data_IF_470520278135
#
_entry.id   IF_470520278135
#
_cell.length_a   1.000
_cell.length_b   1.000
_cell.length_c   1.000
_cell.angle_alpha   90.00
_cell.angle_beta   90.00
_cell.angle_gamma   90.00
#
_symmetry.space_group_name_H-M   'P 1'
#
loop_
_entity.id
_entity.type
_entity.pdbx_description
1 polymer ?
#
# COMPACT_ATOMS: atom_id res chain seq x y z
N UNK A 1 52.18 16.64 49.81
CA UNK A 1 50.66 17.65 49.69
C UNK A 1 51.00 19.07 48.79
N UNK A 2 50.60 18.96 47.51
CA UNK A 2 49.13 18.41 47.42
C UNK A 2 48.77 18.71 45.93
N UNK A 3 47.76 18.14 45.25
CA UNK A 3 47.65 17.88 43.60
C UNK A 3 46.40 18.96 43.19
N UNK A 4 46.45 20.24 42.54
CA UNK A 4 45.29 21.30 42.13
C UNK A 4 45.29 20.94 40.19
N UNK A 5 44.28 19.37 39.85
CA UNK A 5 43.31 19.14 39.84
C UNK A 5 42.46 20.55 39.43
N UNK A 6 41.85 19.83 38.03
CA UNK A 6 40.68 20.88 37.40
C UNK A 6 40.74 21.69 36.36
N UNK A 7 41.22 21.33 35.30
CA UNK A 7 41.10 21.48 34.02
C UNK A 7 39.20 21.01 33.79
N UNK A 8 38.75 22.18 33.80
CA UNK A 8 37.17 22.24 33.28
C UNK A 8 36.99 22.61 32.12
N UNK A 9 37.00 21.36 31.33
CA UNK A 9 36.50 21.08 30.14
C UNK A 9 35.31 19.88 30.25
N UNK A 10 34.25 20.24 30.37
CA UNK A 10 32.99 19.46 30.37
C UNK A 10 31.94 20.61 30.52
N UNK A 11 31.04 20.81 29.97
CA UNK A 11 29.74 20.31 29.28
C UNK A 11 29.84 21.01 28.16
N UNK A 12 30.41 21.27 26.86
CA UNK A 12 30.40 20.64 25.68
C UNK A 12 29.81 19.66 24.75
N UNK A 13 30.05 18.50 25.22
CA UNK A 13 30.18 17.48 24.96
C UNK A 13 28.42 16.78 25.07
N UNK A 14 27.83 17.60 25.43
CA UNK A 14 26.03 17.56 26.15
C UNK A 14 25.19 17.77 25.55
N UNK A 15 25.86 18.70 24.52
CA UNK A 15 25.15 19.86 23.51
C UNK A 15 25.07 19.09 21.88
N UNK A 16 25.68 17.59 21.87
CA UNK A 16 25.53 16.75 20.63
C UNK A 16 24.70 16.42 20.89
N UNK A 17 23.57 17.12 19.69
CA UNK A 17 22.65 16.85 19.01
C UNK A 17 21.77 15.27 19.66
N UNK A 18 20.70 15.70 20.32
CA UNK A 18 19.13 15.44 20.26
C UNK A 18 18.65 15.82 19.16
N UNK A 19 19.22 15.95 18.09
CA UNK A 19 19.02 16.13 16.40
C UNK A 19 18.28 14.13 16.52
N UNK A 20 16.95 14.51 17.59
CA UNK A 20 16.37 13.20 16.88
C UNK A 20 15.67 13.98 15.33
N UNK A 21 15.81 13.93 14.52
CA UNK A 21 15.41 14.20 13.22
C UNK A 21 14.90 12.76 12.96
N UNK A 22 13.17 12.89 13.04
CA UNK A 22 12.94 11.97 13.16
C UNK A 22 12.90 10.26 12.19
N UNK A 23 13.59 9.88 13.06
CA UNK A 23 14.14 8.50 12.24
C UNK A 23 12.88 8.01 11.98
N UNK A 24 12.46 7.59 11.07
CA UNK A 24 11.55 6.78 9.94
C UNK A 24 11.54 5.45 11.00
N UNK A 25 11.19 5.65 12.38
CA UNK A 25 11.25 4.23 12.76
C UNK A 25 9.95 3.39 12.16
N UNK A 26 10.02 1.79 12.61
CA UNK A 26 9.41 0.88 11.69
C UNK A 26 7.63 1.54 12.66
N UNK A 27 7.65 1.98 13.91
CA UNK A 27 6.24 1.83 14.39
C UNK A 27 5.78 2.73 14.01
N UNK A 28 6.64 3.77 13.31
CA UNK A 28 6.01 5.16 12.41
C UNK A 28 5.14 4.75 11.11
N UNK A 29 6.18 3.83 10.30
CA UNK A 29 5.77 3.55 9.18
C UNK A 29 4.69 2.62 9.16
N UNK A 30 4.31 1.60 10.33
CA UNK A 30 3.43 0.71 10.48
C UNK A 30 2.09 1.87 10.46
N UNK A 31 1.98 2.87 12.07
CA UNK A 31 0.80 4.15 11.62
C UNK A 31 0.15 4.40 11.12
N UNK A 32 1.38 5.37 10.35
CA UNK A 32 1.18 5.83 8.74
C UNK A 32 0.46 4.77 7.70
N UNK A 33 1.37 3.88 7.61
CA UNK A 33 0.51 2.96 6.38
C UNK A 33 -1.14 2.17 6.89
N UNK A 34 -0.92 2.20 8.00
CA UNK A 34 -2.40 1.67 8.95
C UNK A 34 -3.50 3.03 8.48
N UNK A 35 -3.11 3.79 8.81
CA UNK A 35 -3.45 5.13 8.39
C UNK A 35 -4.27 5.06 7.73
N UNK A 36 -3.23 5.38 6.29
CA UNK A 36 -3.79 5.19 4.97
C UNK A 36 -4.64 4.28 4.54
N UNK A 37 -4.74 2.86 4.85
CA UNK A 37 -5.25 1.98 4.98
C UNK A 37 -6.75 2.42 4.60
N UNK A 38 -6.82 2.69 6.38
CA UNK A 38 -8.10 2.46 6.52
C UNK A 38 -8.88 3.31 6.23
N UNK A 39 -8.28 4.66 5.94
CA UNK A 39 -8.89 5.81 5.40
C UNK A 39 -9.54 5.64 3.92
N UNK A 40 -8.30 4.95 3.44
CA UNK A 40 -8.91 4.14 1.57
C UNK A 40 -9.73 3.56 2.04
N UNK A 41 -10.19 2.31 3.14
CA UNK A 41 -11.14 1.11 2.66
C UNK A 41 -12.58 1.97 3.61
N UNK A 42 -12.25 2.77 4.23
CA UNK A 42 -13.30 3.38 4.88
C UNK A 42 -14.17 4.54 3.84
N UNK A 43 -13.44 5.09 2.98
CA UNK A 43 -13.61 6.31 1.95
C UNK A 43 -14.46 5.31 1.07
N UNK A 44 -14.12 3.93 0.53
CA UNK A 44 -14.76 3.01 0.01
C UNK A 44 -16.14 2.44 -0.03
N UNK A 45 -15.70 1.77 1.33
CA UNK A 45 -16.64 1.23 1.65
C UNK A 45 -17.84 2.35 2.33
N UNK A 46 -17.78 3.25 2.79
CA UNK A 46 -18.79 4.27 3.27
C UNK A 46 -18.90 5.12 1.53
N UNK A 47 -18.45 5.24 0.76
CA UNK A 47 -19.06 5.77 -0.50
C UNK A 47 -20.18 4.25 -1.52
N UNK A 48 -19.78 3.03 -1.22
CA UNK A 48 -20.86 2.03 -1.64
C UNK A 48 -22.15 2.16 -0.88
N UNK A 49 -22.10 2.24 0.76
CA UNK A 49 -22.74 2.51 1.46
C UNK A 49 -23.64 3.35 1.14
N UNK A 50 -22.95 4.93 1.43
CA UNK A 50 -23.77 6.17 1.21
C UNK A 50 -24.48 6.15 -0.76
N UNK A 51 -23.75 5.76 -1.22
CA UNK A 51 -24.43 5.77 -2.74
C UNK A 51 -25.34 4.78 -2.51
N UNK A 52 -25.30 3.97 -2.15
CA UNK A 52 -26.43 2.32 -2.33
C UNK A 52 -27.45 2.34 -1.27
N UNK A 53 -27.16 3.31 -0.40
CA UNK A 53 -28.20 3.40 0.47
C UNK A 53 -29.24 4.57 1.32
N UNK A 54 -28.11 6.14 0.66
CA UNK A 54 -28.44 7.24 1.30
C UNK A 54 -28.72 7.63 -0.80
N UNK A 55 -27.82 8.07 -1.52
CA UNK A 55 -28.32 8.99 -2.71
C UNK A 55 -29.02 8.12 -3.26
N UNK A 56 -28.92 6.54 -4.13
CA UNK A 56 -29.87 6.20 -4.91
C UNK A 56 -31.14 6.68 -4.30
N UNK A 57 -31.70 6.03 -3.09
CA UNK A 57 -33.08 5.87 -2.51
C UNK A 57 -33.56 7.31 -2.76
N UNK A 58 -32.59 8.35 -1.68
CA UNK A 58 -33.01 9.62 -2.00
C UNK A 58 -33.74 9.91 -3.41
N UNK A 59 -32.63 9.84 -4.37
CA UNK A 59 -33.23 10.53 -5.81
C UNK A 59 -34.10 10.04 -6.29
N UNK A 60 -34.67 8.78 -6.21
CA UNK A 60 -35.68 7.98 -6.36
C UNK A 60 -36.97 8.50 -5.89
N UNK A 61 -36.85 8.84 -4.72
CA UNK A 61 -37.53 9.69 -3.84
C UNK A 61 -38.22 10.81 -4.37
N UNK A 62 -37.43 11.96 -4.53
CA UNK A 62 -37.60 13.34 -5.01
C UNK A 62 -37.68 13.36 -6.49
N UNK A 63 -37.10 12.77 -7.19
CA UNK A 63 -37.53 13.10 -8.26
C UNK A 63 -38.47 11.88 -9.69
N UNK A 64 -38.30 12.30 -10.60
CA UNK A 64 -39.32 11.32 -11.18
C UNK A 64 -38.58 10.53 -12.04
N UNK A 65 -39.08 9.20 -12.30
CA UNK A 65 -38.15 7.83 -12.50
C UNK A 65 -37.07 7.90 -13.43
N UNK A 66 -37.50 8.68 -14.70
CA UNK A 66 -36.67 9.34 -15.92
C UNK A 66 -35.61 10.09 -15.57
N UNK A 67 -36.03 11.32 -14.63
CA UNK A 67 -34.84 11.87 -13.96
C UNK A 67 -33.58 11.68 -12.89
N UNK A 68 -34.36 10.62 -12.13
CA UNK A 68 -33.62 10.11 -10.89
C UNK A 68 -32.68 9.25 -11.75
N UNK A 69 -33.06 8.27 -13.00
CA UNK A 69 -32.27 7.15 -13.85
C UNK A 69 -31.04 8.29 -14.40
N UNK A 70 -31.48 9.01 -14.83
CA UNK A 70 -30.37 10.34 -15.57
C UNK A 70 -29.64 10.75 -15.21
N UNK A 71 -29.59 11.36 -13.63
CA UNK A 71 -28.85 11.86 -12.67
C UNK A 71 -28.33 10.35 -12.05
N UNK A 72 -28.32 9.22 -11.76
CA UNK A 72 -28.08 8.20 -11.23
C UNK A 72 -27.26 7.85 -11.90
N UNK A 73 -27.39 7.43 -13.48
CA UNK A 73 -26.76 7.53 -14.46
C UNK A 73 -24.96 7.78 -14.51
N UNK A 74 -25.17 9.43 -14.40
CA UNK A 74 -24.03 10.56 -14.49
C UNK A 74 -23.45 10.54 -13.21
N UNK A 75 -23.89 9.80 -12.85
CA UNK A 75 -22.79 9.93 -11.10
C UNK A 75 -22.00 8.28 -10.96
N UNK A 76 -22.54 7.58 -11.48
CA UNK A 76 -21.72 6.11 -11.85
C UNK A 76 -19.95 6.25 -12.58
N UNK A 77 -20.13 6.72 -13.14
CA UNK A 77 -18.61 6.87 -13.39
C UNK A 77 -17.90 7.08 -12.38
N UNK A 78 -18.23 8.52 -12.09
CA UNK A 78 -17.33 9.11 -10.74
C UNK A 78 -17.39 8.02 -9.20
N UNK A 79 -18.66 7.50 -9.06
CA UNK A 79 -18.72 6.59 -8.00
C UNK A 79 -17.56 5.38 -8.63
N UNK A 80 -17.66 4.96 -9.41
CA UNK A 80 -16.61 3.66 -9.42
C UNK A 80 -15.20 3.76 -9.47
N UNK A 81 -14.86 5.48 -10.51
CA UNK A 81 -14.09 5.76 -10.31
C UNK A 81 -13.17 5.97 -9.00
N UNK A 82 -14.17 6.87 -7.87
CA UNK A 82 -14.04 6.72 -6.33
C UNK A 82 -13.39 5.67 -6.01
N UNK A 83 -13.96 4.46 -5.75
CA UNK A 83 -14.10 3.31 -5.69
C UNK A 83 -12.15 2.18 -6.03
N UNK A 84 -12.16 2.98 -7.53
CA UNK A 84 -11.07 2.29 -7.80
C UNK A 84 -9.42 3.13 -7.63
N UNK A 85 -9.50 4.44 -7.00
CA UNK A 85 -8.91 5.43 -6.55
C UNK A 85 -8.64 4.61 -5.12
N UNK A 86 -9.95 4.97 -3.94
CA UNK A 86 -9.65 4.19 -3.04
C UNK A 86 -8.24 2.65 -2.90
N UNK A 87 -9.19 1.89 -4.03
CA UNK A 87 -8.23 0.55 -4.20
C UNK A 87 -6.42 0.57 -4.19
N UNK A 88 -6.17 1.62 -5.61
CA UNK A 88 -5.39 1.85 -5.86
C UNK A 88 -4.06 2.71 -4.40
N UNK A 89 -5.22 3.35 -3.55
CA UNK A 89 -4.47 3.56 -2.44
C UNK A 89 -3.74 2.54 -1.32
N UNK A 90 -5.32 1.75 -1.16
CA UNK A 90 -5.41 1.06 -0.40
C UNK A 90 -3.63 0.35 -0.36
N UNK A 91 -4.07 -0.84 -1.65
CA UNK A 91 -2.98 -1.87 -2.00
C UNK A 91 -1.78 -1.43 -1.65
N UNK A 92 -0.92 -0.50 -1.85
CA UNK A 92 0.09 -0.19 -1.50
C UNK A 92 0.61 -0.03 0.06
N UNK A 93 -0.99 0.55 0.49
CA UNK A 93 -0.51 1.23 1.94
C UNK A 93 -0.50 -0.33 3.17
N UNK A 94 -1.70 -1.02 2.15
CA UNK A 94 -1.56 -2.24 2.65
C UNK A 94 0.15 -3.09 2.64
N UNK A 95 0.25 -3.38 1.86
CA UNK A 95 1.75 -3.72 1.44
C UNK A 95 2.79 -3.40 2.14
N UNK A 96 2.70 -1.98 2.24
CA UNK A 96 3.50 -1.58 3.00
C UNK A 96 3.85 -1.97 4.81
N UNK A 97 2.84 -2.65 4.98
CA UNK A 97 3.14 -3.51 6.70
C UNK A 97 4.12 -4.54 6.63
N UNK A 98 3.96 -5.52 5.44
CA UNK A 98 4.82 -6.72 5.67
C UNK A 98 6.10 -6.37 5.17
N UNK A 99 6.15 -5.24 4.25
CA UNK A 99 7.29 -5.02 4.06
C UNK A 99 8.23 -4.53 5.37
N UNK A 100 7.49 -3.39 6.50
CA UNK A 100 7.92 -2.95 7.56
C UNK A 100 8.32 -3.91 8.55
N UNK A 101 7.51 -5.04 8.55
CA UNK A 101 7.08 -6.13 9.55
C UNK A 101 7.76 -7.12 8.87
N UNK A 102 8.59 -7.85 8.83
CA UNK A 102 8.37 -9.22 8.48
C UNK A 102 7.43 -10.36 8.99
N UNK A 103 7.40 -10.43 10.59
CA UNK A 103 6.37 -11.40 10.70
C UNK A 103 4.98 -11.42 10.10
N UNK A 104 4.90 -10.46 9.44
CA UNK A 104 3.12 -9.90 9.14
C UNK A 104 3.42 -10.70 7.54
N UNK A 105 4.27 -11.39 7.04
CA UNK A 105 4.52 -11.87 5.81
C UNK A 105 4.14 -13.50 5.83
N UNK A 106 2.93 -13.67 4.69
CA UNK A 106 2.55 -15.01 4.72
C UNK A 106 1.56 -14.54 3.76
N UNK A 107 0.80 -16.17 3.43
CA UNK A 107 -0.37 -16.39 2.37
C UNK A 107 -1.48 -15.40 2.61
N UNK A 108 -2.08 -15.09 4.07
CA UNK A 108 -3.03 -14.17 4.19
C UNK A 108 -2.76 -13.02 3.77
N UNK A 109 -1.48 -12.11 3.39
CA UNK A 109 -1.25 -11.06 2.56
C UNK A 109 -1.31 -11.29 1.03
N UNK A 110 -1.09 -12.23 0.17
CA UNK A 110 -1.13 -12.15 -0.79
C UNK A 110 -3.28 -12.34 -1.04
N UNK A 111 -3.55 -13.30 -0.12
CA UNK A 111 -5.09 -13.19 -0.18
C UNK A 111 -5.81 -11.74 -0.23
N UNK A 112 -5.35 -11.36 0.79
CA UNK A 112 -5.90 -10.04 1.25
C UNK A 112 -5.62 -8.98 -0.05
N UNK A 113 -4.34 -9.09 -0.58
CA UNK A 113 -3.99 -8.45 -1.78
C UNK A 113 -4.62 -8.84 -2.93
N UNK A 114 -4.94 -9.82 -3.16
CA UNK A 114 -5.68 -10.50 -3.98
C UNK A 114 -7.47 -9.89 -4.21
N UNK A 115 -7.73 -9.61 -2.83
CA UNK A 115 -9.10 -9.22 -2.46
C UNK A 115 -9.29 -7.76 -3.05
N UNK A 116 -8.22 -6.60 -2.53
CA UNK A 116 -8.14 -5.17 -2.72
C UNK A 116 -7.82 -5.18 -4.40
N UNK A 117 -7.15 -5.86 -4.89
CA UNK A 117 -6.83 -6.11 -6.40
C UNK A 117 -8.24 -6.44 -6.60
N UNK A 118 -9.09 -7.58 -6.91
CA UNK A 118 -10.10 -7.77 -7.73
C UNK A 118 -11.56 -6.37 -7.41
N UNK A 119 -11.51 -6.44 -6.03
CA UNK A 119 -12.22 -5.26 -5.47
C UNK A 119 -11.94 -3.85 -6.54
N UNK A 120 -10.64 -3.51 -6.83
CA UNK A 120 -10.42 -2.30 -7.54
C UNK A 120 -10.70 -3.04 -8.95
N UNK A 121 -10.32 -3.66 -9.44
CA UNK A 121 -10.77 -4.33 -11.26
C UNK A 121 -11.99 -4.64 -11.42
N UNK A 122 -13.35 -4.67 -10.13
CA UNK A 122 -14.36 -4.97 -10.81
C UNK A 122 -14.80 -3.31 -10.06
N UNK A 123 -14.15 -2.68 -9.90
CA UNK A 123 -15.33 -0.96 -10.06
C UNK A 123 -14.86 -0.11 -11.76
N UNK A 124 -13.51 -0.79 -12.05
CA UNK A 124 -13.09 -0.23 -13.19
C UNK A 124 -13.70 -0.85 -14.21
N UNK A 125 -14.09 -2.00 -13.81
CA UNK A 125 -14.94 -3.31 -14.70
C UNK A 125 -16.17 -2.65 -15.03
N UNK A 126 -16.91 -2.00 -14.25
CA UNK A 126 -18.24 -1.45 -13.87
C UNK A 126 -18.40 -0.41 -14.24
N UNK A 127 -17.11 0.50 -14.10
CA UNK A 127 -17.15 1.97 -15.03
C UNK A 127 -16.73 2.03 -16.25
N UNK A 128 -15.87 0.92 -16.89
CA UNK A 128 -15.30 0.80 -18.48
C UNK A 128 -16.51 -0.12 -19.35
N UNK A 129 -16.92 -0.68 -18.90
CA UNK A 129 -17.91 -2.17 -19.77
C UNK A 129 -19.32 -2.23 -19.32
N UNK A 130 -19.46 -2.20 -17.81
CA UNK A 130 -20.62 -2.81 -17.52
C UNK A 130 -21.59 -0.95 -17.60
N UNK A 131 -21.36 0.08 -17.15
CA UNK A 131 -21.91 1.17 -17.70
C UNK A 131 -22.04 1.60 -18.78
N UNK A 132 -21.09 1.24 -19.77
CA UNK A 132 -21.87 1.86 -21.13
C UNK A 132 -22.24 0.96 -21.61
N UNK A 133 -22.39 -0.31 -20.87
CA UNK A 133 -23.49 -1.65 -21.75
C UNK A 133 -24.68 -1.15 -21.11
N UNK A 134 -24.98 -1.26 -19.44
CA UNK A 134 -26.51 -0.63 -19.29
C UNK A 134 -27.03 0.59 -20.21
N UNK A 135 -26.17 1.79 -20.77
CA UNK A 135 -26.21 2.97 -21.29
C UNK A 135 -26.84 2.83 -22.80
N UNK A 136 -25.81 1.75 -23.70
CA UNK A 136 -26.40 0.89 -24.88
C UNK A 136 -27.82 0.28 -24.91
N UNK A 137 -27.90 -0.39 -23.67
CA UNK A 137 -28.95 -1.56 -23.65
C UNK A 137 -30.44 -0.31 -23.63
N UNK A 138 -30.70 0.41 -22.58
CA UNK A 138 -31.23 2.16 -22.80
C UNK A 138 -31.60 2.67 -23.66
N UNK A 139 -30.47 3.17 -24.64
CA UNK A 139 -30.71 3.25 -25.79
C UNK A 139 -31.66 2.63 -27.07
N UNK A 140 -31.50 1.10 -26.46
CA UNK A 140 -31.77 0.69 -27.57
C UNK A 140 -33.56 0.42 -27.19
N UNK A 141 -33.99 1.18 -26.36
CA UNK A 141 -35.35 1.43 -25.98
C UNK A 141 -36.09 -0.04 -25.54
N UNK A 142 -37.85 -0.12 -26.20
CA UNK A 142 -38.28 -2.06 -25.60
C UNK A 142 -37.31 -2.75 -25.80
N UNK A 143 -36.73 -3.33 -26.84
CA UNK A 143 -35.50 -4.22 -27.29
C UNK A 143 -34.73 -4.43 -26.23
N UNK A 144 -33.93 -3.20 -25.59
CA UNK A 144 -33.10 -3.64 -24.85
C UNK A 144 -33.56 -4.07 -23.61
N UNK A 145 -34.16 -3.56 -23.50
CA UNK A 145 -35.40 -3.69 -21.44
C UNK A 145 -34.34 -4.85 -21.04
N UNK A 146 -34.74 -6.19 -21.29
CA UNK A 146 -34.21 -7.57 -20.93
C UNK A 146 -32.59 -7.54 -20.82
N UNK A 147 -31.85 -7.04 -21.16
CA UNK A 147 -30.44 -6.67 -21.36
C UNK A 147 -29.91 -5.76 -20.40
N UNK A 148 -30.80 -4.84 -20.50
CA UNK A 148 -30.93 -3.41 -19.66
C UNK A 148 -30.68 -4.24 -17.91
N UNK A 149 -32.16 -5.19 -17.90
CA UNK A 149 -32.09 -5.52 -16.42
C UNK A 149 -31.23 -6.87 -16.07
N UNK A 150 -30.99 -7.39 -16.96
CA UNK A 150 -30.01 -8.69 -16.63
C UNK A 150 -28.50 -7.65 -15.82
N UNK A 151 -27.66 -6.61 -17.01
CA UNK A 151 -26.91 -6.08 -17.03
C UNK A 151 -26.64 -5.26 -15.20
N UNK A 152 -28.02 -4.37 -15.09
CA UNK A 152 -28.66 -3.77 -13.67
C UNK A 152 -28.34 -4.88 -13.04
N UNK A 153 -28.86 -5.99 -12.62
CA UNK A 153 -29.03 -6.95 -11.80
C UNK A 153 -26.90 -7.36 -11.08
N UNK A 154 -26.25 -7.28 -12.85
CA UNK A 154 -25.15 -7.58 -12.33
C UNK A 154 -24.22 -6.78 -11.60
N UNK A 155 -24.58 -5.64 -12.21
CA UNK A 155 -24.20 -4.43 -11.42
C UNK A 155 -24.04 -4.47 -9.87
N UNK A 156 -25.19 -4.44 -9.43
CA UNK A 156 -25.93 -4.62 -8.09
C UNK A 156 -25.03 -5.35 -7.24
N UNK A 157 -25.10 -7.03 -8.04
CA UNK A 157 -24.60 -8.16 -7.54
C UNK A 157 -22.73 -7.77 -7.31
N UNK A 158 -22.40 -7.22 -8.00
CA UNK A 158 -20.71 -6.90 -8.27
C UNK A 158 -20.63 -5.91 -6.95
N UNK A 159 -21.23 -4.76 -6.49
CA UNK A 159 -21.29 -3.78 -5.62
C UNK A 159 -21.45 -4.83 -4.51
N UNK A 160 -22.23 -5.50 -4.12
CA UNK A 160 -22.37 -6.57 -2.82
C UNK A 160 -21.25 -7.07 -2.55
N UNK A 161 -20.44 -7.72 -3.44
CA UNK A 161 -19.26 -8.69 -3.74
C UNK A 161 -18.39 -7.57 -3.09
N UNK A 162 -18.04 -5.88 -4.00
CA UNK A 162 -16.78 -5.19 -3.48
C UNK A 162 -17.07 -4.29 -1.80
N UNK A 163 -18.32 -4.40 -1.78
CA UNK A 163 -18.85 -4.34 -0.52
C UNK A 163 -18.51 -5.35 0.56
N UNK A 164 -18.95 -6.40 0.71
CA UNK A 164 -18.09 -7.43 1.61
C UNK A 164 -16.26 -7.78 1.48
N UNK A 165 -16.19 -7.56 0.45
CA UNK A 165 -14.41 -7.71 0.56
C UNK A 165 -14.03 -6.33 1.13
N UNK A 166 -14.48 -5.05 1.30
CA UNK A 166 -14.04 -4.23 1.73
C UNK A 166 -14.41 -4.39 3.56
N UNK A 167 -15.22 -4.60 3.64
CA UNK A 167 -15.64 -4.83 4.89
C UNK A 167 -15.11 -5.89 5.47
N UNK A 168 -14.89 -7.19 5.05
CA UNK A 168 -13.65 -8.54 5.46
C UNK A 168 -12.07 -7.78 5.27
N UNK A 169 -11.86 -7.01 4.97
CA UNK A 169 -10.62 -5.95 4.90
C UNK A 169 -10.52 -5.62 6.12
N UNK A 170 -11.51 -4.95 6.01
CA UNK A 170 -11.67 -3.70 7.47
C UNK A 170 -11.55 -4.36 9.28
N UNK A 171 -11.91 -6.17 8.78
CA UNK A 171 -12.53 -6.49 10.02
C UNK A 171 -11.00 -7.00 9.71
N UNK A 172 -10.27 -7.76 9.11
CA UNK A 172 -9.33 -8.40 9.54
C UNK A 172 -7.76 -7.05 9.62
N UNK A 173 -8.16 -5.79 9.35
CA UNK A 173 -7.37 -5.00 9.82
C UNK A 173 -7.26 -4.79 11.47
N UNK A 174 -8.32 -5.31 11.51
CA UNK A 174 -9.12 -4.59 13.50
C UNK A 174 -8.45 -5.88 14.29
N UNK A 175 -8.43 -7.22 13.77
CA UNK A 175 -8.30 -8.44 14.37
C UNK A 175 -7.27 -8.78 14.41
N UNK A 176 -6.33 -8.25 13.32
CA UNK A 176 -4.96 -8.15 13.12
C UNK A 176 -3.84 -8.11 14.89
N UNK A 177 -3.22 -9.09 14.83
CA UNK A 177 -2.58 -9.07 15.52
C UNK A 177 -1.39 -7.51 16.05
N UNK A 178 -1.18 -7.53 17.16
CA UNK A 178 0.03 -6.51 17.51
C UNK A 178 1.40 -7.40 17.41
N UNK A 179 2.23 -6.09 16.50
CA UNK A 179 3.10 -6.64 16.13
C UNK A 179 4.41 -6.82 17.84
N UNK A 180 5.08 -8.02 17.39
CA UNK A 180 5.52 -8.51 18.35
C UNK A 180 7.39 -7.97 18.41
N UNK A 181 7.82 -8.07 17.04
CA UNK A 181 9.38 -7.22 16.95
C UNK A 181 8.95 -5.99 16.53
N UNK A 182 10.66 -5.44 16.85
CA UNK A 182 10.82 -4.09 16.57
C UNK A 182 10.55 -3.58 15.05
N UNK A 183 10.27 -4.41 14.31
CA UNK A 183 10.46 -4.39 12.59
C UNK A 183 11.92 -4.24 11.72
N UNK A 184 11.26 -3.42 10.78
CA UNK A 184 13.11 -3.54 10.17
C UNK A 184 13.71 -1.90 11.43
N UNK A 185 15.22 -2.49 11.12
CA UNK A 185 15.64 -1.34 12.25
C UNK A 185 16.95 -0.92 11.26
N UNK A 186 16.76 0.32 10.51
CA UNK A 186 17.16 1.08 9.71
C UNK A 186 18.27 1.88 10.81
N UNK A 187 20.21 1.40 10.04
CA UNK A 187 20.86 2.21 11.32
C UNK A 187 20.73 3.70 10.60
N UNK A 188 20.55 4.40 11.80
CA UNK A 188 21.48 6.03 11.04
C UNK A 188 22.35 5.79 9.84
N UNK A 189 22.08 7.74 9.23
CA UNK A 189 23.52 7.81 8.34
C UNK A 189 24.89 7.54 8.89
N UNK A 190 24.96 8.03 10.19
CA UNK A 190 26.58 7.55 10.78
C UNK A 190 26.95 6.40 11.05
N UNK A 191 25.91 5.95 11.75
CA UNK A 191 25.90 4.41 11.92
C UNK A 191 26.58 3.33 10.39
N UNK A 192 26.15 3.96 9.73
CA UNK A 192 25.78 3.17 8.30
C UNK A 192 27.42 3.71 7.79
N UNK A 193 27.73 4.67 7.80
CA UNK A 193 29.08 5.40 7.48
C UNK A 193 30.34 4.82 7.93
N UNK A 194 29.55 4.12 9.67
CA UNK A 194 30.91 4.12 10.59
C UNK A 194 30.70 2.55 9.76
N UNK A 195 29.70 1.45 9.59
CA UNK A 195 29.61 0.01 9.11
C UNK A 195 30.49 0.37 7.65
N UNK A 196 30.07 0.54 6.60
CA UNK A 196 30.76 0.53 5.80
C UNK A 196 32.05 0.88 5.21
N UNK A 197 32.89 1.75 6.53
CA UNK A 197 34.31 2.18 6.68
C UNK A 197 34.92 1.25 7.35
N UNK A 198 34.35 0.61 8.28
CA UNK A 198 34.98 -0.25 8.79
C UNK A 198 34.75 -1.68 7.86
N UNK A 199 33.73 -1.90 7.29
CA UNK A 199 34.05 -2.62 5.88
C UNK A 199 35.50 -2.63 5.00
N UNK A 200 35.38 -1.01 4.76
CA UNK A 200 36.14 -0.74 4.13
C UNK A 200 37.37 -0.84 4.33
N UNK A 201 37.92 -0.55 5.41
CA UNK A 201 38.88 -1.50 5.93
C UNK A 201 39.28 -2.72 6.30
N UNK A 202 38.58 -3.82 6.46
CA UNK A 202 38.47 -4.92 6.55
C UNK A 202 39.04 -5.20 5.20
N UNK A 203 37.86 -5.09 4.15
CA UNK A 203 38.62 -5.29 2.86
C UNK A 203 40.00 -5.04 1.79
N UNK A 204 40.23 -4.00 2.72
CA UNK A 204 41.62 -3.62 2.51
C UNK A 204 43.12 -4.46 3.21
N UNK A 205 42.95 -4.56 4.62
CA UNK A 205 43.01 -5.64 4.90
C UNK A 205 43.54 -7.07 4.06
N UNK A 206 42.53 -7.97 4.10
CA UNK A 206 42.60 -9.20 3.69
C UNK A 206 43.15 -9.07 2.26
N UNK A 207 43.16 -7.75 1.30
CA UNK A 207 43.80 -7.30 0.05
C UNK A 207 45.49 -7.76 -0.02
N UNK A 208 45.83 -7.23 1.28
CA UNK A 208 47.34 -6.50 1.86
C UNK A 208 47.63 -7.86 2.75
N UNK A 209 47.05 -8.72 2.74
CA UNK A 209 47.13 -10.45 3.53
C UNK A 209 47.10 -11.60 2.25
N UNK A 210 46.60 -11.09 1.42
CA UNK A 210 46.31 -12.40 -0.02
C UNK A 210 47.62 -12.59 -0.61
N UNK A 211 47.69 -14.08 -0.70
CA UNK A 211 48.88 -14.41 -1.51
C UNK A 211 49.21 -13.84 -2.65
N UNK A 212 50.07 -13.17 -3.15
CA UNK A 212 50.10 -12.63 -4.76
C UNK A 212 49.35 -13.95 -5.45
N UNK A 213 48.91 -13.89 -6.31
CA UNK A 213 48.50 -14.29 -7.29
C UNK A 213 49.40 -15.26 -8.26
N UNK A 214 48.97 -16.82 -8.59
CA UNK A 214 50.22 -17.72 -8.71
C UNK A 214 50.72 -17.24 -9.93
N UNK A 215 51.80 -17.06 -10.22
CA UNK A 215 52.44 -17.08 -11.82
C UNK A 215 51.60 -18.11 -12.86
N UNK A 216 50.95 -17.80 -13.60
CA UNK A 216 50.48 -18.66 -14.57
C UNK A 216 51.47 -19.29 -15.27
N UNK A 217 51.59 -20.46 -16.16
CA UNK A 217 52.39 -21.56 -16.34
C UNK A 217 52.54 -20.62 -17.68
N UNK A 218 53.76 -20.51 -18.01
CA UNK A 218 54.32 -19.90 -19.34
C UNK A 218 54.50 -21.33 -20.30
N UNK A 219 53.36 -21.18 -20.92
CA UNK A 219 53.35 -22.35 -21.99
C UNK A 219 54.51 -21.98 -22.95
N UNK A 220 55.36 -22.93 -22.48
CA UNK A 220 56.57 -23.06 -23.43
C UNK A 220 56.10 -23.39 -25.09
N UNK A 221 55.45 -22.74 -25.93
CA UNK A 221 55.62 -23.09 -27.13
C UNK A 221 56.78 -23.63 -27.67
N UNK A 222 57.46 -24.68 -27.54
CA UNK A 222 58.37 -25.73 -27.99
C UNK A 222 58.38 -25.58 -29.23
N UNK A 223 59.58 -25.20 -29.98
CA UNK A 223 59.77 -25.17 -31.52
C UNK A 223 60.22 -26.45 -31.62
N UNK A 224 59.52 -27.12 -32.58
CA UNK A 224 60.00 -28.08 -33.62
C UNK A 224 59.00 -28.83 -34.30
#
# INVERSE_FOLDING_TARGET
>A
MTPDRGMRLEPLLSLSLRSEGAAVNARFLLAFFDSVYVLALTAWVGSLLFFSFGVVPIVFQVLSPEAGAKLVRALFPRYYTWGAIAGAIALPAFLGVPLSFQEFRGPLVAVQSLMIVTGTLLMLYAANSLTPAINAAVAAGPEGKALCDRLHRRSTRLNIIVLALGIILLVALVNRPEPKTAGIVEPSPLERARSEYEQMQLREAARQTSPPPRPQPVSERGSR
#
